data_IF_883523113584
#
_entry.id   IF_883523113584
#
_cell.length_a   1.000
_cell.length_b   1.000
_cell.length_c   1.000
_cell.angle_alpha   90.00
_cell.angle_beta   90.00
_cell.angle_gamma   90.00
#
_symmetry.space_group_name_H-M   'P 1'
#
loop_
_entity.id
_entity.type
_entity.pdbx_description
1 polymer ?
#
# COMPACT_ATOMS: atom_id res chain seq x y z
N UNK A 1 18.75 22.53 39.53
CA UNK A 1 19.06 22.89 38.52
C UNK A 1 19.83 21.85 37.84
N UNK A 2 20.37 22.28 36.57
CA UNK A 2 20.26 21.64 35.04
C UNK A 2 19.55 20.27 35.26
N UNK A 3 18.59 19.99 34.07
CA UNK A 3 18.42 20.75 32.88
C UNK A 3 19.37 19.78 31.75
N UNK A 4 18.66 18.80 31.26
CA UNK A 4 18.94 18.80 29.84
C UNK A 4 17.78 18.15 29.11
N UNK A 5 17.99 19.30 28.27
CA UNK A 5 16.46 19.12 27.13
C UNK A 5 17.29 17.82 26.10
N UNK A 6 16.97 16.93 25.87
CA UNK A 6 16.95 16.54 24.56
C UNK A 6 16.07 16.44 23.54
N UNK A 7 15.88 18.25 23.08
CA UNK A 7 15.13 18.52 22.09
C UNK A 7 15.98 18.35 20.41
N UNK A 8 15.91 17.00 20.67
CA UNK A 8 15.98 17.45 18.46
C UNK A 8 14.91 16.94 18.02
N UNK A 9 14.48 18.69 17.93
CA UNK A 9 13.78 19.04 16.54
C UNK A 9 14.84 19.19 15.05
N UNK A 10 14.96 18.05 14.33
CA UNK A 10 15.20 17.60 13.20
C UNK A 10 15.05 19.02 12.31
N UNK A 11 15.93 19.55 12.04
CA UNK A 11 15.51 21.03 10.94
C UNK A 11 16.56 20.72 9.54
N UNK A 12 16.28 19.87 8.93
CA UNK A 12 15.90 19.60 7.58
C UNK A 12 15.30 18.81 6.92
N UNK A 13 14.75 19.70 5.88
CA UNK A 13 14.05 19.97 4.81
C UNK A 13 15.16 19.78 3.76
N UNK A 14 16.00 18.57 4.04
CA UNK A 14 16.89 17.93 2.51
C UNK A 14 16.22 18.19 1.42
N UNK A 15 16.42 19.10 0.35
CA UNK A 15 15.71 18.79 -0.90
C UNK A 15 16.52 17.28 -1.60
N UNK A 16 15.22 16.92 -1.42
CA UNK A 16 15.60 15.08 -2.07
C UNK A 16 16.25 15.12 -3.28
N UNK A 17 17.40 14.37 -3.79
CA UNK A 17 17.74 14.52 -4.90
C UNK A 17 17.10 13.85 -6.01
N UNK A 18 17.02 14.45 -7.25
CA UNK A 18 16.26 13.90 -8.41
C UNK A 18 16.05 12.35 -8.59
N UNK A 19 15.62 11.52 -8.77
CA UNK A 19 15.06 10.13 -9.06
C UNK A 19 15.90 9.26 -9.80
N UNK A 20 16.40 8.61 -9.66
CA UNK A 20 16.98 7.64 -11.07
C UNK A 20 16.04 7.10 -11.37
N UNK A 21 15.70 7.23 -12.96
CA UNK A 21 14.01 6.50 -13.63
C UNK A 21 14.81 4.92 -13.92
N UNK A 22 13.73 4.21 -13.36
CA UNK A 22 14.10 2.93 -13.40
C UNK A 22 13.54 1.89 -14.68
N UNK A 23 13.73 1.41 -15.81
CA UNK A 23 12.80 0.54 -16.55
C UNK A 23 12.58 -0.35 -16.16
N UNK A 24 11.22 -0.89 -16.47
CA UNK A 24 10.86 -2.11 -16.72
C UNK A 24 10.49 -2.82 -17.77
N UNK A 25 11.22 -3.79 -18.06
CA UNK A 25 10.99 -4.13 -19.33
C UNK A 25 9.72 -4.65 -20.24
N UNK A 26 8.74 -4.79 -19.31
CA UNK A 26 7.46 -5.07 -19.27
C UNK A 26 6.46 -3.60 -19.81
N UNK A 27 7.12 -2.41 -20.10
CA UNK A 27 6.30 -1.52 -20.15
C UNK A 27 6.48 -0.85 -21.77
N UNK A 28 7.49 -1.13 -22.40
CA UNK A 28 8.02 -0.96 -23.80
C UNK A 28 8.24 0.13 -23.90
N UNK A 29 9.10 1.24 -22.62
CA UNK A 29 9.33 2.24 -22.42
C UNK A 29 11.09 1.68 -23.00
N UNK A 30 11.44 2.72 -23.71
CA UNK A 30 13.37 2.99 -24.13
C UNK A 30 14.02 3.33 -23.45
N UNK A 31 15.57 3.10 -23.13
CA UNK A 31 16.34 4.23 -22.43
C UNK A 31 16.58 5.52 -23.09
N UNK A 32 15.87 5.72 -24.21
CA UNK A 32 16.04 6.75 -25.16
C UNK A 32 14.86 7.71 -24.80
N UNK A 33 13.92 6.96 -24.20
CA UNK A 33 12.31 7.92 -24.25
C UNK A 33 13.15 9.05 -22.48
N UNK A 34 13.78 7.86 -21.30
CA UNK A 34 14.18 8.38 -20.80
C UNK A 34 15.34 9.28 -20.29
N UNK A 35 15.89 9.64 -21.59
CA UNK A 35 17.19 10.20 -21.43
C UNK A 35 16.04 11.73 -22.49
N UNK A 36 15.03 11.41 -22.93
CA UNK A 36 14.71 12.46 -23.95
C UNK A 36 13.91 13.04 -22.29
N UNK A 37 13.41 12.48 -21.69
CA UNK A 37 12.63 13.15 -20.54
C UNK A 37 13.26 13.70 -19.78
N UNK A 38 14.25 12.85 -19.24
CA UNK A 38 15.74 13.72 -18.48
C UNK A 38 16.21 15.06 -19.17
N UNK A 39 16.58 15.55 -20.24
CA UNK A 39 16.51 16.21 -21.32
C UNK A 39 15.58 17.51 -21.19
N UNK A 40 14.44 17.13 -21.35
CA UNK A 40 13.33 17.91 -21.62
C UNK A 40 12.96 18.37 -20.19
N UNK A 41 13.73 17.82 -19.16
CA UNK A 41 13.76 18.18 -17.18
C UNK A 41 14.96 19.25 -17.38
N UNK A 42 15.69 18.88 -18.41
CA UNK A 42 16.98 20.10 -18.08
C UNK A 42 16.76 21.45 -18.63
N UNK A 43 16.19 21.45 -20.43
CA UNK A 43 15.88 22.35 -20.62
C UNK A 43 14.71 23.08 -20.31
N UNK A 44 14.16 22.50 -19.33
CA UNK A 44 12.81 23.28 -18.43
C UNK A 44 13.59 24.19 -17.39
N UNK A 45 14.79 23.40 -16.56
CA UNK A 45 15.45 24.21 -15.38
C UNK A 45 16.22 25.12 -16.37
N UNK A 46 16.92 24.99 -17.46
CA UNK A 46 17.42 26.29 -18.40
C UNK A 46 16.29 27.41 -18.39
N UNK A 47 15.43 27.27 -19.38
CA UNK A 47 14.61 28.19 -19.62
C UNK A 47 14.00 28.91 -18.39
N UNK A 48 14.13 28.26 -16.87
CA UNK A 48 13.80 29.25 -15.51
C UNK A 48 14.93 29.59 -14.69
N UNK A 49 16.10 29.17 -15.57
CA UNK A 49 17.59 29.90 -15.10
C UNK A 49 17.58 31.35 -14.80
N UNK A 50 16.69 32.05 -15.81
CA UNK A 50 16.73 33.42 -16.06
C UNK A 50 15.45 34.01 -15.82
N UNK A 51 15.20 35.24 -15.43
CA UNK A 51 14.25 35.79 -15.27
C UNK A 51 14.00 36.20 -16.84
N UNK A 52 14.59 37.02 -17.56
CA UNK A 52 13.90 37.20 -19.04
C UNK A 52 13.75 35.70 -19.82
N UNK A 53 14.50 34.31 -19.60
CA UNK A 53 13.97 33.41 -20.30
C UNK A 53 12.76 32.78 -19.99
N UNK A 54 12.59 32.61 -18.73
CA UNK A 54 10.85 32.77 -18.14
C UNK A 54 10.12 33.21 -17.98
N UNK A 55 10.02 34.65 -18.37
CA UNK A 55 8.79 35.57 -19.03
C UNK A 55 8.58 35.63 -20.43
N UNK A 56 10.01 35.58 -21.44
CA UNK A 56 9.70 34.90 -23.00
C UNK A 56 8.99 33.41 -22.76
N UNK A 57 9.33 32.75 -21.95
CA UNK A 57 8.71 31.02 -22.75
C UNK A 57 7.21 31.25 -21.37
N UNK A 58 7.14 31.55 -20.24
CA UNK A 58 5.67 31.53 -20.16
C UNK A 58 4.84 32.78 -21.21
N UNK A 59 5.39 33.51 -21.93
CA UNK A 59 4.70 34.30 -22.97
C UNK A 59 4.08 33.64 -23.86
N UNK A 60 5.13 32.46 -24.55
CA UNK A 60 4.73 31.28 -25.27
C UNK A 60 3.66 30.72 -24.86
N UNK A 61 4.21 30.22 -23.81
CA UNK A 61 2.82 29.16 -23.20
C UNK A 61 1.62 29.38 -23.09
N UNK A 62 1.47 30.71 -22.90
CA UNK A 62 0.21 31.29 -22.77
C UNK A 62 -0.26 31.85 -24.08
N UNK A 63 0.41 32.29 -24.97
CA UNK A 63 0.17 32.20 -26.34
C UNK A 63 -0.03 31.46 -26.80
N UNK A 64 0.23 29.61 -27.32
CA UNK A 64 -0.13 29.02 -27.05
C UNK A 64 -1.48 27.73 -26.28
N UNK A 65 -1.56 28.40 -25.30
CA UNK A 65 -2.77 27.59 -24.43
C UNK A 65 -2.24 26.50 -24.27
N UNK A 66 -0.97 26.48 -23.89
CA UNK A 66 -0.31 25.43 -23.14
C UNK A 66 -0.70 24.66 -21.93
N UNK A 67 -1.37 25.32 -21.38
CA UNK A 67 -2.43 24.70 -20.25
C UNK A 67 -3.06 24.17 -20.60
N UNK A 68 -4.41 24.26 -21.75
CA UNK A 68 -4.81 22.96 -21.67
C UNK A 68 -4.65 21.77 -22.62
N UNK A 69 -3.05 21.62 -22.70
CA UNK A 69 -2.40 20.36 -23.12
C UNK A 69 -1.82 19.36 -22.08
N UNK A 70 -2.86 17.96 -22.80
CA UNK A 70 -2.63 17.21 -21.21
C UNK A 70 -1.60 16.61 -21.44
N UNK A 71 -0.89 16.32 -22.69
CA UNK A 71 0.51 16.06 -22.22
C UNK A 71 1.62 16.93 -21.35
N UNK A 72 1.27 18.22 -21.59
CA UNK A 72 2.15 19.40 -21.18
C UNK A 72 2.04 19.17 -19.33
N UNK A 73 0.59 19.16 -19.02
CA UNK A 73 0.23 18.84 -17.57
C UNK A 73 1.12 17.72 -16.89
N UNK A 74 0.88 16.30 -18.10
CA UNK A 74 1.06 15.08 -17.23
C UNK A 74 2.86 15.50 -16.97
N UNK A 75 3.70 15.81 -18.10
CA UNK A 75 5.08 16.50 -17.93
C UNK A 75 5.56 17.08 -16.42
N UNK A 76 4.27 18.43 -16.59
CA UNK A 76 5.19 18.82 -14.86
C UNK A 76 5.08 18.33 -13.75
N UNK A 77 4.03 16.92 -13.56
CA UNK A 77 3.51 16.38 -12.58
C UNK A 77 4.65 15.33 -12.84
N UNK A 78 4.87 14.63 -13.81
CA UNK A 78 6.21 13.90 -13.55
C UNK A 78 7.41 14.44 -13.63
N UNK A 79 7.75 15.92 -13.88
CA UNK A 79 9.16 16.09 -13.24
C UNK A 79 9.22 16.96 -11.81
N UNK A 80 7.81 17.28 -11.36
CA UNK A 80 7.53 17.60 -9.71
C UNK A 80 7.73 16.02 -9.23
N UNK A 81 7.27 15.21 -9.40
CA UNK A 81 7.83 13.90 -9.23
C UNK A 81 9.43 13.66 -9.42
N UNK A 82 9.42 13.88 -10.30
CA UNK A 82 10.92 13.26 -10.34
C UNK A 82 12.33 13.88 -9.43
N UNK A 83 12.05 15.64 -9.66
CA UNK A 83 12.81 16.54 -8.40
C UNK A 83 12.02 16.06 -6.98
N UNK A 84 11.68 15.36 -6.41
CA UNK A 84 10.47 15.52 -5.45
C UNK A 84 10.10 16.25 -4.65
N UNK A 85 9.54 17.32 -5.51
CA UNK A 85 8.66 18.19 -5.28
C UNK A 85 6.96 17.98 -4.70
N UNK A 86 6.94 17.12 -3.84
CA UNK A 86 5.78 16.46 -3.48
C UNK A 86 4.55 17.71 -3.20
N UNK A 87 4.92 18.65 -2.72
CA UNK A 87 3.74 19.00 -2.74
C UNK A 87 2.85 20.23 -4.30
N UNK A 88 3.50 20.70 -4.98
CA UNK A 88 3.37 21.17 -5.84
C UNK A 88 2.52 19.87 -6.65
N UNK A 89 3.50 18.96 -6.96
CA UNK A 89 3.00 17.84 -7.49
C UNK A 89 1.38 16.77 -6.88
N UNK A 90 1.28 17.44 -5.51
CA UNK A 90 -0.12 17.05 -4.78
C UNK A 90 -1.48 18.29 -5.42
N UNK A 91 -0.84 19.33 -5.62
CA UNK A 91 -1.64 20.33 -5.69
C UNK A 91 -2.36 20.08 -7.19
N UNK A 92 -1.49 19.78 -8.30
CA UNK A 92 -1.59 19.84 -9.55
C UNK A 92 -2.65 18.06 -9.83
N UNK A 93 -2.09 17.28 -9.13
CA UNK A 93 -3.19 16.00 -8.92
C UNK A 93 -4.01 16.11 -8.55
N UNK A 94 -4.08 16.63 -7.36
CA UNK A 94 -5.86 16.94 -7.07
C UNK A 94 -6.79 17.89 -7.73
N UNK A 95 -6.43 18.78 -8.70
CA UNK A 95 -6.92 19.23 -9.40
C UNK A 95 -7.42 18.16 -10.33
N UNK A 96 -6.33 17.68 -11.46
CA UNK A 96 -6.54 16.78 -12.49
C UNK A 96 -7.64 15.93 -11.79
N UNK A 97 -7.80 14.91 -10.65
CA UNK A 97 -8.78 14.18 -10.13
C UNK A 97 -10.14 14.77 -9.76
N UNK A 98 -10.36 16.19 -9.82
CA UNK A 98 -11.79 17.11 -9.60
C UNK A 98 -12.29 16.63 -11.20
N UNK A 99 -10.91 17.26 -12.33
CA UNK A 99 -12.07 17.56 -13.18
C UNK A 99 -11.82 15.80 -14.04
N UNK A 100 -11.55 14.81 -13.70
CA UNK A 100 -11.66 13.63 -14.18
C UNK A 100 -13.37 13.21 -13.19
N UNK A 101 -13.26 13.46 -11.85
CA UNK A 101 -14.59 13.29 -11.12
C UNK A 101 -15.97 13.81 -11.82
N UNK A 102 -15.36 14.38 -12.19
CA UNK A 102 -16.93 15.98 -12.44
C UNK A 102 -17.12 15.24 -14.11
N UNK A 103 -16.19 14.74 -14.93
CA UNK A 103 -16.91 14.32 -16.56
C UNK A 103 -17.08 12.94 -16.78
N UNK A 104 -18.13 12.60 -17.27
CA UNK A 104 -18.69 11.36 -17.36
C UNK A 104 -17.64 10.35 -18.57
N UNK A 105 -16.70 9.95 -18.25
CA UNK A 105 -15.83 9.10 -19.37
C UNK A 105 -15.90 7.73 -19.11
N UNK A 106 -16.36 7.27 -20.35
CA UNK A 106 -16.28 5.91 -20.79
C UNK A 106 -14.19 5.38 -21.63
N UNK A 107 -13.65 5.82 -21.08
CA UNK A 107 -12.10 5.57 -20.98
C UNK A 107 -10.98 6.17 -19.44
N UNK A 108 -11.96 6.60 -18.88
CA UNK A 108 -11.57 7.32 -17.60
C UNK A 108 -10.65 6.18 -16.42
N UNK A 109 -10.66 5.38 -16.95
CA UNK A 109 -10.06 4.38 -15.67
C UNK A 109 -9.26 4.28 -15.45
N UNK A 110 -7.97 4.52 -16.43
CA UNK A 110 -6.83 4.02 -16.64
C UNK A 110 -6.10 5.84 -16.18
N UNK A 111 -6.58 7.08 -16.74
CA UNK A 111 -5.97 8.04 -16.34
C UNK A 111 -6.41 8.56 -14.71
N UNK A 112 -7.93 8.19 -14.29
CA UNK A 112 -8.20 8.28 -12.69
C UNK A 112 -7.09 7.68 -12.00
N UNK A 113 -6.73 5.83 -12.55
CA UNK A 113 -5.88 4.97 -11.69
C UNK A 113 -4.54 5.70 -11.67
N UNK A 114 -3.65 6.20 -12.90
CA UNK A 114 -2.31 6.78 -12.65
C UNK A 114 -2.67 7.85 -11.66
N UNK A 115 -3.65 8.65 -11.94
CA UNK A 115 -3.32 10.07 -10.61
C UNK A 115 -3.81 9.70 -9.40
N UNK A 116 -4.55 8.60 -9.41
CA UNK A 116 -4.86 8.10 -7.45
C UNK A 116 -4.10 7.51 -7.08
N UNK A 117 -2.87 6.73 -7.96
CA UNK A 117 -1.55 5.92 -7.31
C UNK A 117 -0.18 7.64 -7.79
N UNK A 118 -0.24 8.20 -8.48
CA UNK A 118 0.65 9.36 -8.07
C UNK A 118 -0.13 10.34 -6.97
N UNK A 119 -1.02 10.48 -6.45
CA UNK A 119 -1.44 10.95 -5.29
C UNK A 119 -1.09 10.26 -4.32
N UNK A 120 -1.70 9.35 -4.03
CA UNK A 120 -0.95 8.00 -3.38
C UNK A 120 0.46 8.30 -2.44
N UNK A 121 1.26 8.19 -3.30
CA UNK A 121 2.66 8.50 -3.67
C UNK A 121 3.66 9.44 -2.90
N UNK A 122 2.41 11.00 -3.58
CA UNK A 122 2.69 11.73 -2.87
C UNK A 122 2.56 12.07 -1.55
N UNK A 123 1.35 11.49 -1.01
CA UNK A 123 0.70 11.25 0.31
C UNK A 123 1.70 10.80 1.56
N UNK A 124 1.95 9.43 0.33
CA UNK A 124 2.99 8.51 1.26
C UNK A 124 4.28 9.30 1.87
N UNK A 125 4.86 10.09 0.71
CA UNK A 125 6.03 10.44 0.97
C UNK A 125 6.48 11.83 1.90
N UNK A 126 5.35 12.71 1.89
CA UNK A 126 4.76 13.78 2.82
C UNK A 126 4.50 13.23 4.18
N UNK A 127 4.78 11.82 4.27
CA UNK A 127 4.25 11.13 5.80
C UNK A 127 2.53 11.31 5.86
N UNK A 128 1.61 11.69 5.17
CA UNK A 128 0.93 11.64 5.55
C UNK A 128 -0.32 10.03 4.40
N UNK A 129 -0.02 9.28 5.48
CA UNK A 129 -0.05 7.92 5.48
C UNK A 129 -1.37 7.65 5.23
N UNK A 130 -2.69 8.18 6.56
CA UNK A 130 -4.14 8.07 5.91
C UNK A 130 -4.80 8.12 4.80
N UNK A 131 -4.44 9.44 4.48
CA UNK A 131 -4.56 9.95 2.50
C UNK A 131 -4.16 9.12 1.58
N UNK A 132 -2.54 8.76 2.20
CA UNK A 132 -2.21 7.47 0.87
C UNK A 132 -2.91 6.50 0.82
N UNK A 133 -3.33 6.17 2.04
CA UNK A 133 -4.24 4.81 1.96
C UNK A 133 -5.37 4.62 1.48
N UNK A 134 -5.90 5.44 1.71
CA UNK A 134 -7.35 6.01 1.28
C UNK A 134 -7.23 6.46 -0.41
N UNK A 135 -6.45 7.09 -1.03
CA UNK A 135 -6.33 7.39 -2.55
C UNK A 135 -5.84 5.65 -2.99
N UNK A 136 -4.94 5.13 -2.70
CA UNK A 136 -4.69 3.10 -2.70
C UNK A 136 -5.73 2.40 -2.80
N UNK A 137 -6.58 2.54 -1.55
CA UNK A 137 -7.68 2.15 -1.89
C UNK A 137 -9.03 2.03 -2.81
N UNK A 138 -8.79 3.78 -3.06
CA UNK A 138 -9.52 4.04 -4.06
C UNK A 138 -9.25 3.61 -5.40
N UNK A 139 -7.85 3.49 -5.68
CA UNK A 139 -7.02 3.35 -6.93
C UNK A 139 -7.19 1.30 -7.21
N UNK A 140 -7.67 0.50 -6.06
CA UNK A 140 -7.91 -1.13 -6.31
C UNK A 140 -9.74 -0.77 -7.07
N UNK A 141 -10.17 0.23 -6.75
CA UNK A 141 -11.50 -0.22 -7.40
C UNK A 141 -11.42 -0.01 -8.72
N UNK A 142 -10.17 0.54 -8.92
CA UNK A 142 -10.37 1.33 -10.89
C UNK A 142 -8.87 -0.12 -11.48
N UNK A 143 -8.72 -1.13 -10.11
CA UNK A 143 -7.86 -2.17 -11.13
C UNK A 143 -8.46 -2.89 -12.12
N UNK A 144 -7.72 -2.58 -13.61
CA UNK A 144 -7.96 -3.66 -14.51
C UNK A 144 -8.47 -5.08 -13.96
N UNK A 145 -9.15 -6.20 -14.74
CA UNK A 145 -10.19 -7.21 -14.40
C UNK A 145 -8.11 -8.21 -14.33
N UNK A 146 -7.98 -9.11 -13.31
CA UNK A 146 -6.99 -9.65 -13.42
C UNK A 146 -7.11 -10.82 -15.13
N UNK A 147 -5.83 -10.93 -15.68
CA UNK A 147 -5.75 -11.78 -17.03
C UNK A 147 -5.42 -13.10 -16.72
N UNK A 148 -5.99 -14.17 -16.83
CA UNK A 148 -6.15 -15.54 -16.52
C UNK A 148 -4.47 -15.53 -16.95
N UNK A 149 -3.60 -15.12 -17.34
CA UNK A 149 -2.32 -16.13 -18.18
C UNK A 149 -1.27 -14.95 -17.15
N UNK A 150 -1.69 -14.19 -16.25
CA UNK A 150 -0.43 -13.53 -15.56
C UNK A 150 0.65 -14.62 -14.45
N UNK A 151 2.02 -14.77 -14.79
CA UNK A 151 2.87 -15.24 -14.00
C UNK A 151 2.81 -14.81 -12.83
N UNK A 152 3.04 -16.09 -11.50
CA UNK A 152 3.18 -15.23 -10.03
C UNK A 152 3.79 -13.97 -10.10
N UNK A 153 3.75 -13.03 -9.11
CA UNK A 153 4.87 -12.04 -8.82
C UNK A 153 6.16 -12.45 -8.56
N UNK A 154 6.62 -13.48 -8.07
CA UNK A 154 7.31 -13.94 -7.97
C UNK A 154 8.90 -13.06 -8.86
N UNK A 155 8.95 -13.15 -10.04
CA UNK A 155 9.64 -12.77 -10.75
C UNK A 155 9.59 -11.51 -11.36
N UNK A 156 8.49 -10.48 -10.91
CA UNK A 156 8.68 -9.24 -11.20
C UNK A 156 8.77 -8.61 -9.81
N UNK A 157 8.92 -9.14 -8.87
CA UNK A 157 9.66 -8.66 -7.37
C UNK A 157 10.95 -9.16 -7.29
N UNK A 158 11.76 -10.03 -7.85
CA UNK A 158 12.52 -10.62 -7.84
C UNK A 158 13.75 -9.60 -9.06
N UNK A 159 13.09 -8.79 -9.76
CA UNK A 159 13.75 -8.14 -10.47
C UNK A 159 13.66 -6.40 -9.89
N UNK A 160 12.67 -6.57 -8.87
CA UNK A 160 12.61 -5.05 -8.62
C UNK A 160 14.39 -5.26 -7.37
N UNK A 161 14.22 -6.07 -6.66
CA UNK A 161 15.06 -6.51 -5.20
C UNK A 161 16.48 -6.39 -5.91
N UNK A 162 17.49 -7.25 -6.82
CA UNK A 162 18.50 -7.38 -7.29
C UNK A 162 19.56 -5.73 -7.34
N UNK A 163 19.01 -4.60 -7.23
CA UNK A 163 19.86 -3.36 -7.10
C UNK A 163 19.57 -2.14 -5.92
N UNK A 164 19.07 -2.01 -5.03
CA UNK A 164 18.57 -1.43 -3.93
C UNK A 164 20.14 -0.74 -3.54
N UNK A 165 20.61 0.08 -4.57
CA UNK A 165 21.87 1.06 -3.21
C UNK A 165 21.15 2.08 -2.17
N UNK A 166 21.25 1.78 -1.29
CA UNK A 166 20.50 2.35 0.14
C UNK A 166 20.12 3.75 -0.05
N UNK A 167 21.01 4.39 -1.00
CA UNK A 167 21.36 5.65 -1.69
C UNK A 167 21.12 6.55 -2.38
N UNK A 168 20.27 5.86 -3.02
CA UNK A 168 19.79 7.04 -3.96
C UNK A 168 18.27 6.45 -4.46
N UNK A 169 17.41 7.59 -4.57
CA UNK A 169 15.99 7.71 -4.66
C UNK A 169 15.81 6.91 -6.38
N UNK A 170 14.81 6.30 -6.07
CA UNK A 170 14.42 5.66 -7.24
C UNK A 170 13.42 5.97 -7.57
N UNK A 171 12.50 6.22 -9.53
CA UNK A 171 10.97 6.49 -9.50
C UNK A 171 10.96 5.03 -10.37
N UNK A 172 10.65 3.50 -10.68
CA UNK A 172 9.90 3.01 -10.95
C UNK A 172 8.94 3.04 -12.55
N UNK A 173 9.11 2.96 -13.70
CA UNK A 173 8.16 3.03 -14.51
C UNK A 173 7.43 1.71 -14.41
N UNK A 174 6.09 1.56 -14.04
CA UNK A 174 5.08 0.30 -13.93
C UNK A 174 4.47 0.55 -14.55
N UNK A 175 3.61 -0.76 -15.48
CA UNK A 175 2.85 -1.19 -16.22
C UNK A 175 1.36 -0.86 -15.56
N UNK A 176 0.65 -0.25 -15.95
CA UNK A 176 -0.85 -0.35 -15.56
C UNK A 176 -1.65 -1.46 -15.07
N UNK A 177 -1.22 -2.61 -15.25
CA UNK A 177 -1.80 -4.22 -15.01
C UNK A 177 -2.25 -4.37 -13.67
N UNK A 178 -3.32 -5.25 -12.91
CA UNK A 178 -3.33 -5.29 -11.84
C UNK A 178 -2.17 -6.35 -11.45
N UNK A 179 -1.35 -6.87 -12.16
CA UNK A 179 -0.09 -7.93 -11.49
C UNK A 179 1.32 -7.00 -10.91
N UNK A 180 0.95 -5.91 -11.59
CA UNK A 180 1.97 -5.32 -11.34
C UNK A 180 1.92 -4.28 -10.15
N UNK A 181 0.91 -3.67 -10.25
CA UNK A 181 -0.03 -2.71 -8.82
C UNK A 181 -0.39 -3.10 -8.00
N UNK A 182 -0.96 -4.41 -7.44
CA UNK A 182 -1.67 -5.21 -6.53
C UNK A 182 -0.31 -4.86 -5.66
N UNK A 183 0.79 -5.82 -5.64
CA UNK A 183 1.92 -5.73 -4.86
C UNK A 183 2.58 -4.22 -3.97
N UNK A 184 2.27 -3.21 -4.97
CA UNK A 184 2.91 -1.63 -4.55
C UNK A 184 1.53 -1.45 -3.59
N UNK A 185 -0.20 -1.77 -4.35
CA UNK A 185 -0.71 -1.28 -3.43
C UNK A 185 -0.76 -1.90 -1.83
N UNK A 186 -0.12 -3.17 -1.42
CA UNK A 186 -0.04 -4.08 -0.51
C UNK A 186 0.95 -3.95 0.25
N UNK A 187 1.96 -3.45 -0.39
CA UNK A 187 3.61 -2.35 0.45
C UNK A 187 3.11 -1.33 1.04
N UNK A 188 2.71 -0.51 0.32
CA UNK A 188 2.35 0.52 0.71
C UNK A 188 1.19 0.67 1.78
N UNK A 189 0.08 0.25 1.50
CA UNK A 189 -0.80 -0.18 2.98
C UNK A 189 0.04 -1.40 4.09
N UNK A 190 0.74 -1.96 4.03
CA UNK A 190 1.91 -2.12 4.88
C UNK A 190 2.67 -1.31 5.82
N UNK A 191 3.30 -0.77 5.12
CA UNK A 191 4.45 0.43 5.37
C UNK A 191 3.42 1.13 6.05
N UNK A 192 2.58 1.95 5.84
CA UNK A 192 1.25 2.43 6.84
C UNK A 192 0.59 2.68 7.99
N UNK A 193 0.01 0.69 7.75
CA UNK A 193 -0.30 0.02 8.56
C UNK A 193 1.14 0.27 9.91
N UNK A 194 2.48 -0.27 9.42
CA UNK A 194 2.93 -0.66 10.31
C UNK A 194 3.18 0.26 11.22
N UNK A 195 3.45 1.41 10.71
CA UNK A 195 3.94 3.05 11.50
C UNK A 195 2.76 2.29 12.80
N UNK A 196 1.29 2.75 12.37
CA UNK A 196 0.05 2.94 13.36
C UNK A 196 -0.14 1.51 14.80
N UNK A 197 0.56 0.55 13.92
CA UNK A 197 0.46 -1.19 14.74
C UNK A 197 1.40 -0.87 15.94
N UNK A 198 2.34 -0.53 15.54
CA UNK A 198 3.61 -0.79 16.37
C UNK A 198 4.58 0.46 17.44
N UNK A 199 3.63 1.63 16.75
CA UNK A 199 3.83 2.40 17.56
C UNK A 199 2.81 2.99 18.96
N UNK A 200 1.15 2.43 18.51
CA UNK A 200 0.60 2.10 19.73
C UNK A 200 0.71 1.48 20.89
N UNK A 201 0.29 2.20 22.04
CA UNK A 201 0.43 0.80 22.99
C UNK A 201 -0.57 -0.33 23.06
N UNK A 202 -1.88 0.24 23.05
CA UNK A 202 -2.90 -0.42 22.91
C UNK A 202 -3.41 -0.52 21.28
N UNK A 203 -3.56 -1.53 20.54
CA UNK A 203 -4.32 -1.76 19.17
C UNK A 203 -5.28 -2.61 19.01
N UNK A 204 -5.92 -2.34 18.00
CA UNK A 204 -7.21 -3.27 18.02
C UNK A 204 -6.76 -3.95 17.44
N UNK A 205 -7.90 -5.41 17.67
CA UNK A 205 -7.03 -6.92 17.34
C UNK A 205 -7.20 -6.54 15.49
N UNK A 206 -8.41 -5.94 15.06
CA UNK A 206 -8.84 -5.49 13.60
C UNK A 206 -7.98 -5.15 12.70
N UNK A 207 -7.06 -4.34 12.83
CA UNK A 207 -5.72 -3.40 12.78
C UNK A 207 -4.46 -4.70 12.44
N UNK A 208 -4.44 -5.43 13.75
CA UNK A 208 -3.53 -6.63 13.58
C UNK A 208 -3.47 -7.92 12.57
N UNK A 209 -5.45 -7.89 12.44
CA UNK A 209 -5.77 -8.81 11.36
C UNK A 209 -5.58 -8.18 10.37
N UNK A 210 -5.61 -7.47 10.17
CA UNK A 210 -5.72 -6.88 8.59
C UNK A 210 -4.13 -6.58 8.17
N UNK A 211 -3.46 -6.71 8.86
CA UNK A 211 -1.73 -6.35 8.54
C UNK A 211 -1.71 -8.07 8.50
N UNK A 212 -2.02 -8.90 9.35
CA UNK A 212 -1.60 -10.69 8.76
C UNK A 212 -1.94 -10.79 7.40
N UNK A 213 -3.08 -10.23 7.35
CA UNK A 213 -3.86 -10.43 5.46
C UNK A 213 -2.97 -10.00 4.66
N UNK A 214 -2.16 -8.48 5.21
CA UNK A 214 -1.37 -7.83 4.01
C UNK A 214 -0.06 -8.90 3.95
N UNK A 215 0.12 -9.37 5.45
CA UNK A 215 1.80 -9.76 5.10
C UNK A 215 1.95 -10.99 4.16
N UNK A 216 1.38 -11.92 4.64
CA UNK A 216 0.90 -13.18 3.65
C UNK A 216 1.47 -12.96 1.96
N UNK A 217 1.27 -11.43 1.41
CA UNK A 217 1.13 -11.31 0.28
C UNK A 217 2.48 -11.36 -0.33
N UNK A 218 3.12 -10.87 0.53
CA UNK A 218 5.27 -11.13 -0.16
C UNK A 218 5.76 -11.88 0.70
N UNK A 219 5.26 -13.02 1.47
CA UNK A 219 5.53 -14.04 2.10
C UNK A 219 7.19 -15.03 1.21
N UNK A 220 7.79 -15.22 1.99
CA UNK A 220 8.27 -14.87 3.41
C UNK A 220 8.99 -13.53 3.66
N UNK A 221 9.15 -12.70 2.84
CA UNK A 221 9.92 -11.38 2.86
C UNK A 221 9.24 -10.48 4.10
N UNK A 222 8.23 -11.20 4.52
CA UNK A 222 7.49 -10.52 5.92
C UNK A 222 7.72 -11.34 6.86
N UNK A 223 8.44 -12.46 6.97
CA UNK A 223 8.16 -12.95 8.27
C UNK A 223 9.09 -12.41 9.33
N UNK A 224 10.20 -11.35 9.25
CA UNK A 224 10.69 -10.42 10.10
C UNK A 224 9.14 -9.60 11.27
N UNK A 225 8.48 -9.06 10.16
CA UNK A 225 7.84 -8.15 11.00
C UNK A 225 6.52 -8.85 11.11
N UNK A 226 5.68 -10.66 10.38
CA UNK A 226 4.77 -11.09 11.47
C UNK A 226 5.48 -11.66 12.90
N UNK A 227 6.79 -12.13 12.81
CA UNK A 227 7.37 -12.19 14.14
C UNK A 227 7.23 -11.43 15.08
N UNK A 228 7.54 -9.99 14.80
CA UNK A 228 6.79 -8.80 15.77
C UNK A 228 5.74 -8.76 15.63
N UNK A 229 4.90 -9.03 15.14
CA UNK A 229 3.01 -9.27 15.68
C UNK A 229 2.86 -10.16 16.28
N UNK A 230 3.44 -11.57 16.36
CA UNK A 230 3.25 -12.38 16.92
C UNK A 230 3.95 -12.27 18.56
N UNK A 231 4.90 -11.34 18.53
CA UNK A 231 5.32 -11.25 20.09
C UNK A 231 4.25 -9.94 20.98
N UNK A 232 3.69 -9.00 19.90
CA UNK A 232 2.89 -8.17 20.22
C UNK A 232 1.46 -8.90 20.86
N UNK A 233 0.93 -10.01 20.12
CA UNK A 233 -0.56 -10.62 20.34
C UNK A 233 0.01 -11.31 21.90
N UNK A 234 0.86 -12.24 21.70
CA UNK A 234 1.62 -12.98 23.14
C UNK A 234 1.84 -12.04 24.64
N UNK A 235 1.99 -10.50 23.89
CA UNK A 235 1.78 -9.72 25.21
C UNK A 235 0.23 -9.79 25.60
N UNK A 236 -0.96 -9.62 24.72
CA UNK A 236 -1.99 -9.07 24.27
C UNK A 236 -3.23 -9.76 25.42
N UNK A 237 -2.32 -11.62 25.31
CA UNK A 237 -3.15 -12.84 25.73
C UNK A 237 -4.39 -12.54 25.35
N UNK A 238 -5.19 -11.93 23.81
CA UNK A 238 -6.30 -12.24 23.55
C UNK A 238 -6.04 -11.58 21.92
N UNK A 239 -6.77 -12.45 20.73
CA UNK A 239 -6.96 -11.83 19.35
C UNK A 239 -8.12 -12.04 19.03
N UNK A 240 -8.92 -11.01 18.59
CA UNK A 240 -10.87 -11.46 18.21
C UNK A 240 -10.10 -10.66 16.61
N UNK A 241 -10.49 -11.74 15.57
CA UNK A 241 -10.87 -11.32 14.22
C UNK A 241 -11.10 -12.71 13.52
N UNK A 242 -12.78 -11.89 13.54
CA UNK A 242 -13.79 -12.97 13.17
C UNK A 242 -13.45 -13.37 11.43
N UNK A 243 -12.85 -12.40 10.53
CA UNK A 243 -12.60 -12.48 8.88
C UNK A 243 -11.04 -13.44 8.75
N UNK A 244 -10.29 -13.92 9.92
CA UNK A 244 -9.41 -14.83 9.94
C UNK A 244 -9.44 -15.76 8.78
N UNK A 245 -10.56 -16.53 8.70
CA UNK A 245 -10.62 -18.32 8.01
C UNK A 245 -11.08 -17.42 6.42
N UNK A 246 -11.64 -16.24 6.01
CA UNK A 246 -11.71 -16.02 4.92
C UNK A 246 -10.79 -15.31 4.48
N UNK A 247 -9.73 -14.94 4.79
CA UNK A 247 -8.67 -14.37 4.32
C UNK A 247 -7.34 -15.02 4.42
N UNK A 248 -6.78 -15.18 5.56
CA UNK A 248 -5.59 -15.86 5.63
C UNK A 248 -5.24 -17.20 4.85
N UNK A 249 -4.64 -17.92 4.07
CA UNK A 249 -4.60 -18.75 3.29
C UNK A 249 -2.86 -19.82 3.72
N UNK A 250 -2.10 -18.64 4.11
CA UNK A 250 -0.68 -19.17 4.15
C UNK A 250 -0.39 -20.26 5.33
N UNK A 251 0.56 -21.25 5.03
CA UNK A 251 0.31 -22.35 5.89
C UNK A 251 1.14 -21.74 6.76
N UNK A 252 2.51 -21.31 6.59
CA UNK A 252 3.06 -20.90 7.97
C UNK A 252 2.40 -20.16 9.27
N UNK A 253 2.04 -19.33 8.19
CA UNK A 253 0.69 -18.46 9.64
C UNK A 253 0.06 -19.24 10.17
N UNK A 254 -1.02 -20.18 9.10
CA UNK A 254 -2.07 -21.00 9.74
C UNK A 254 -1.41 -21.92 11.43
N UNK A 255 -0.09 -22.40 10.85
CA UNK A 255 0.04 -23.38 11.76
C UNK A 255 0.81 -22.54 13.07
N UNK A 256 1.62 -21.32 13.19
CA UNK A 256 1.74 -20.37 14.08
C UNK A 256 0.44 -20.08 14.88
N UNK A 257 -0.36 -19.81 14.31
CA UNK A 257 -1.69 -19.25 14.64
C UNK A 257 -2.32 -20.88 15.35
N UNK A 258 -1.66 -21.95 15.22
CA UNK A 258 -2.29 -23.45 15.82
C UNK A 258 -1.63 -23.57 16.99
N UNK A 259 -0.44 -23.21 17.08
CA UNK A 259 0.59 -23.56 17.39
C UNK A 259 0.17 -22.09 18.98
N UNK A 260 0.11 -20.92 18.74
CA UNK A 260 -0.57 -20.00 19.61
C UNK A 260 -1.81 -20.02 21.03
N UNK A 261 -2.69 -21.20 20.38
CA UNK A 261 -3.34 -21.60 21.21
C UNK A 261 -3.13 -22.35 22.44
N UNK A 262 -2.27 -23.24 21.83
CA UNK A 262 -1.18 -24.67 22.93
C UNK A 262 -0.94 -23.91 23.90
N UNK A 263 -0.54 -24.54 25.47
CA UNK A 263 -0.40 -24.06 26.30
C UNK A 263 1.22 -23.91 25.99
N UNK A 264 1.87 -25.02 25.45
CA UNK A 264 3.34 -24.56 25.13
C UNK A 264 3.61 -23.22 24.14
N UNK A 265 2.60 -22.60 23.44
CA UNK A 265 2.58 -21.72 22.57
C UNK A 265 2.56 -20.33 22.75
N UNK A 266 1.66 -20.10 23.96
CA UNK A 266 1.94 -18.99 25.06
C UNK A 266 0.16 -18.74 25.25
N UNK A 267 -0.50 -19.91 25.06
CA UNK A 267 -1.99 -20.16 25.72
C UNK A 267 -2.85 -18.80 25.47
N UNK A 268 -2.61 -18.28 23.93
CA UNK A 268 -3.28 -17.23 23.36
C UNK A 268 -5.12 -17.42 23.59
N UNK A 269 -5.79 -16.61 23.79
CA UNK A 269 -7.41 -16.94 23.81
C UNK A 269 -7.75 -16.16 22.23
N UNK A 270 -7.72 -16.71 21.42
CA UNK A 270 -7.95 -16.77 19.76
C UNK A 270 -9.82 -17.01 19.35
N UNK A 271 -10.05 -15.73 19.47
CA UNK A 271 -11.68 -15.63 18.67
C UNK A 271 -11.68 -15.35 17.22
N UNK A 272 -11.51 -16.28 16.28
CA UNK A 272 -11.29 -16.27 14.51
C UNK A 272 -12.20 -16.61 14.04
N UNK A 273 -13.15 -16.88 15.04
CA UNK A 273 -14.77 -17.81 14.46
C UNK A 273 -15.95 -16.57 13.76
N UNK A 274 -16.59 -16.65 13.29
CA UNK A 274 -17.59 -15.37 12.92
C UNK A 274 -18.82 -15.83 14.16
N UNK A 275 -19.04 -14.52 14.80
CA UNK A 275 -20.05 -14.95 15.94
C UNK A 275 -21.29 -15.61 15.56
N UNK A 276 -21.13 -16.84 15.68
CA UNK A 276 -22.45 -17.67 15.94
C UNK A 276 -23.85 -16.54 15.53
N UNK A 277 -24.76 -16.75 14.93
CA UNK A 277 -25.86 -15.61 15.55
C UNK A 277 -26.97 -16.46 16.50
N UNK A 278 -26.93 -17.94 16.48
CA UNK A 278 -27.63 -18.44 17.72
C UNK A 278 -26.42 -18.72 19.05
N UNK A 279 -25.26 -18.14 19.18
CA UNK A 279 -24.78 -17.95 20.66
C UNK A 279 -25.12 -16.80 21.31
N UNK A 280 -25.56 -15.57 20.99
CA UNK A 280 -25.73 -14.46 21.42
C UNK A 280 -27.07 -14.53 22.83
N UNK A 281 -27.39 -15.71 23.06
CA UNK A 281 -29.29 -16.07 23.83
C UNK A 281 -28.85 -17.03 25.19
N UNK A 282 -27.48 -17.31 24.88
CA UNK A 282 -26.72 -18.20 25.69
C UNK A 282 -25.66 -17.61 26.94
N UNK A 283 -25.77 -16.02 27.46
CA UNK A 283 -25.50 -15.95 28.63
C UNK A 283 -25.51 -16.50 29.70
N UNK A 284 -26.57 -17.70 29.73
CA UNK A 284 -26.65 -18.33 31.19
C UNK A 284 -25.87 -19.78 30.79
N UNK A 285 -25.46 -20.27 31.83
CA UNK A 285 -24.86 -22.13 31.93
C UNK A 285 -23.26 -22.25 31.58
N UNK A 286 -23.28 -22.50 32.95
CA UNK A 286 -21.70 -22.81 33.03
C UNK A 286 -21.87 -24.14 33.23
N UNK A 287 -20.48 -24.96 32.70
CA UNK A 287 -20.02 -26.56 32.24
C UNK A 287 -20.18 -26.87 31.10
N UNK A 288 -19.77 -26.88 30.07
CA UNK A 288 -19.01 -28.06 28.72
C UNK A 288 -19.26 -27.27 27.58
N UNK A 289 -18.90 -26.33 27.34
CA UNK A 289 -18.89 -25.76 25.94
C UNK A 289 -17.25 -25.36 25.70
N UNK A 290 -16.39 -26.15 25.95
CA UNK A 290 -14.83 -25.91 25.88
C UNK A 290 -14.87 -26.78 24.73
N UNK A 291 -15.43 -28.55 24.76
CA UNK A 291 -14.78 -29.60 23.70
C UNK A 291 -15.42 -29.04 22.46
N UNK A 292 -16.51 -28.42 22.34
CA UNK A 292 -17.02 -27.87 20.87
C UNK A 292 -16.79 -26.88 19.94
N UNK A 293 -16.03 -25.90 20.88
CA UNK A 293 -14.99 -24.70 20.17
C UNK A 293 -13.65 -25.10 19.97
N UNK A 294 -13.02 -26.28 20.59
CA UNK A 294 -11.64 -26.95 20.04
C UNK A 294 -12.13 -27.29 18.75
N UNK A 295 -12.89 -28.23 18.48
CA UNK A 295 -12.94 -28.74 17.54
C UNK A 295 -13.61 -28.44 16.40
N UNK A 296 -14.43 -27.27 16.75
CA UNK A 296 -14.81 -26.38 15.21
C UNK A 296 -14.07 -25.48 14.98
N UNK A 297 -12.67 -25.08 15.85
CA UNK A 297 -11.55 -24.71 14.86
C UNK A 297 -10.15 -25.68 14.58
N UNK A 298 -9.96 -26.71 14.83
CA UNK A 298 -9.74 -27.80 14.43
C UNK A 298 -10.26 -28.00 13.01
N UNK A 299 -11.23 -28.49 12.97
CA UNK A 299 -12.03 -28.35 11.20
C UNK A 299 -12.10 -27.05 10.49
N UNK A 300 -11.93 -25.60 10.99
CA UNK A 300 -11.99 -24.59 10.39
C UNK A 300 -10.74 -25.01 10.06
N UNK A 301 -9.46 -24.78 10.76
CA UNK A 301 -7.93 -24.66 10.23
C UNK A 301 -8.01 -26.00 9.32
N UNK A 302 -8.49 -26.91 9.19
CA UNK A 302 -8.16 -28.45 8.60
C UNK A 302 -8.81 -27.79 6.94
N UNK A 303 -10.23 -27.21 6.89
CA UNK A 303 -10.75 -26.80 5.60
C UNK A 303 -9.66 -25.49 5.30
N UNK A 304 -9.09 -24.46 6.32
CA UNK A 304 -8.23 -23.10 5.57
C UNK A 304 -7.11 -24.14 4.92
N UNK A 305 -6.39 -25.00 5.75
CA UNK A 305 -5.33 -25.70 4.77
C UNK A 305 -5.51 -25.74 3.42
N UNK A 306 -6.79 -26.62 3.19
CA UNK A 306 -7.30 -26.80 1.92
C UNK A 306 -7.22 -25.78 0.99
N UNK A 307 -7.14 -24.52 0.92
CA UNK A 307 -7.14 -23.40 0.27
C UNK A 307 -5.55 -22.74 0.10
N UNK A 308 -4.66 -23.31 0.80
CA UNK A 308 -3.35 -22.59 0.46
C UNK A 308 -2.65 -22.47 -0.93
N UNK A 309 -3.83 -23.33 -1.85
CA UNK A 309 -3.53 -23.23 -3.54
C UNK A 309 -4.21 -22.46 -3.69
N UNK A 310 -4.81 -21.61 -3.20
CA UNK A 310 -5.98 -20.47 -4.20
C UNK A 310 -4.84 -19.59 -4.41
N UNK A 311 -5.60 -18.71 -5.51
CA UNK A 311 -4.92 -17.80 -6.18
C UNK A 311 -5.05 -16.15 -5.23
N UNK A 312 -4.31 -16.00 -4.72
CA UNK A 312 -3.34 -15.15 -3.61
C UNK A 312 -4.14 -13.82 -3.71
N UNK A 313 -3.73 -13.09 -5.46
CA UNK A 313 -3.88 -11.39 -5.80
C UNK A 313 -5.37 -11.40 -6.12
N UNK A 314 -6.43 -12.61 -6.83
CA UNK A 314 -7.54 -12.26 -6.37
C UNK A 314 -8.33 -12.66 -5.04
N UNK A 315 -7.89 -13.16 -4.50
CA UNK A 315 -8.09 -13.17 -2.86
C UNK A 315 -7.76 -11.55 -2.12
N UNK A 316 -6.39 -11.40 -2.08
CA UNK A 316 -6.20 -10.10 -2.20
C UNK A 316 -6.62 -8.66 -2.72
N UNK A 317 -7.25 -8.84 -3.91
CA UNK A 317 -8.34 -8.03 -4.34
C UNK A 317 -9.32 -8.37 -4.11
N UNK A 318 -10.56 -9.18 -3.23
CA UNK A 318 -11.38 -9.29 -2.68
C UNK A 318 -11.14 -8.32 -1.19
N UNK A 319 -10.06 -8.83 -0.55
CA UNK A 319 -10.00 -7.92 0.72
C UNK A 319 -10.29 -6.58 0.69
N UNK A 320 -9.14 -6.49 -0.20
CA UNK A 320 -8.63 -4.25 -0.14
C UNK A 320 -10.41 -3.74 -0.72
N UNK A 321 -11.25 -5.09 -1.80
CA UNK A 321 -11.98 -4.24 -1.66
C UNK A 321 -13.52 -4.43 -0.65
N UNK A 322 -13.67 -5.42 -0.29
CA UNK A 322 -14.40 -5.96 0.52
C UNK A 322 -14.57 -5.27 1.85
N UNK A 323 -13.47 -4.81 2.42
CA UNK A 323 -12.50 -4.46 3.78
C UNK A 323 -12.25 -2.83 3.15
N UNK A 324 -12.62 -2.29 2.60
CA UNK A 324 -11.83 -0.95 2.35
C UNK A 324 -11.97 -0.02 3.02
N UNK A 325 -13.56 0.22 3.67
CA UNK A 325 -13.58 1.02 4.81
C UNK A 325 -13.29 0.98 6.20
N UNK A 326 -13.46 -0.51 6.47
CA UNK A 326 -12.66 -0.96 7.84
C UNK A 326 -11.06 -0.54 7.91
N UNK A 327 -10.30 -0.82 7.01
CA UNK A 327 -9.01 -0.70 6.23
C UNK A 327 -8.57 0.81 6.60
N UNK A 328 -9.91 1.80 5.70
CA UNK A 328 -9.58 3.11 6.04
C UNK A 328 -9.79 3.78 7.34
N UNK A 329 -10.86 3.08 8.35
CA UNK A 329 -11.02 3.72 9.65
C UNK A 329 -10.41 3.59 10.64
N UNK A 330 -9.13 2.12 10.77
CA UNK A 330 -8.33 1.98 10.80
C UNK A 330 -6.91 2.89 10.98
N UNK A 331 -7.30 3.67 9.84
CA UNK A 331 -5.57 4.60 9.29
C UNK A 331 -6.47 6.06 10.34
N UNK A 332 -7.21 6.16 10.24
CA UNK A 332 -7.72 7.64 10.29
C UNK A 332 -7.78 8.05 11.76
#
# INVERSE_FOLDING_TARGET
MAGDSDSSDDPALFHLPPATIRLNKATGVTQEVIDMFQTAVDCWQLLYSNETFEKDFNWLLHRWKADTWPWFTAFLIDRLLYKAEFDQALRMLQEQYKKLSTEQQTGGNQQVLKTLLQTAACYFRLSQHSSACEMTLNAVRHLPPPTKDAPHVAEIAAAMEKTYSKSLRHLPLVPCTSSALLPYFVQLLLLSYKKKVFHLRETEDTALGHMLVLMQYDWPKEEVLFQELIKKLKKQGSFFYPIFFQYIINIDMLEEFAFLRTETGGKLQLDLLPPNPSSVRQRTVTRNITKGGKEDFRVAMEKQVVRCGENLDALMRTFLTTECDTLQQLLM
#
